data_IF_928195872419
#
_entry.id   IF_928195872419
#
_cell.length_a   1.000
_cell.length_b   1.000
_cell.length_c   1.000
_cell.angle_alpha   90.00
_cell.angle_beta   90.00
_cell.angle_gamma   90.00
#
_symmetry.space_group_name_H-M   'P 1'
#
loop_
_entity.id
_entity.type
_entity.pdbx_description
1 polymer ?
#
# COMPACT_ATOMS: atom_id res chain seq x y z
N UNK A 1 -0.94 11.98 22.91
CA UNK A 1 -0.98 10.26 23.11
C UNK A 1 -0.72 9.49 21.61
N UNK A 2 -0.09 8.76 22.32
CA UNK A 2 -0.11 7.49 21.15
C UNK A 2 -1.16 6.53 21.01
N UNK A 3 -1.93 6.41 19.93
CA UNK A 3 -3.37 4.61 19.74
C UNK A 3 -2.46 3.66 19.91
N UNK A 4 -3.08 2.55 20.17
CA UNK A 4 -2.80 1.02 19.75
C UNK A 4 -3.23 1.01 19.07
N UNK A 5 -3.81 1.22 17.84
CA UNK A 5 -4.56 1.19 16.81
C UNK A 5 -3.12 1.02 15.89
N UNK A 6 -3.06 -0.68 15.69
CA UNK A 6 -1.79 -0.61 14.47
C UNK A 6 -2.35 -1.85 13.76
N UNK A 7 -2.07 -1.88 12.69
CA UNK A 7 -2.58 -3.36 11.70
C UNK A 7 -1.48 -3.56 10.57
N UNK A 8 -0.53 -4.60 10.52
CA UNK A 8 0.44 -4.80 9.84
C UNK A 8 0.11 -6.12 8.60
N UNK A 9 0.52 -6.24 7.77
CA UNK A 9 -0.10 -7.08 6.10
C UNK A 9 0.63 -7.03 5.59
N UNK A 10 1.31 -8.38 5.06
CA UNK A 10 2.73 -8.68 4.43
C UNK A 10 2.23 -7.47 3.06
N UNK A 11 3.42 -7.42 2.27
CA UNK A 11 3.16 -6.90 1.00
C UNK A 11 4.15 -7.76 0.30
N UNK A 12 4.30 -7.21 -1.02
CA UNK A 12 4.76 -7.70 -2.15
C UNK A 12 4.80 -6.82 -3.46
N UNK A 13 5.85 -6.30 -3.42
CA UNK A 13 6.04 -5.00 -4.34
C UNK A 13 7.00 -4.49 -4.10
N UNK A 14 7.16 -2.94 -4.99
CA UNK A 14 7.74 -2.14 -4.99
C UNK A 14 8.07 -0.92 -4.40
N UNK A 15 8.62 -0.28 -3.96
CA UNK A 15 7.99 1.39 -3.40
C UNK A 15 9.66 2.26 -3.61
N UNK A 16 9.25 3.42 -3.65
CA UNK A 16 10.79 4.43 -4.33
C UNK A 16 10.44 5.34 -3.12
N UNK A 17 11.82 5.20 -2.74
CA UNK A 17 12.34 6.63 -1.93
C UNK A 17 13.27 7.24 -2.50
N UNK A 18 13.16 8.30 -2.53
CA UNK A 18 13.68 9.51 -3.15
C UNK A 18 13.79 8.86 -4.88
N UNK A 19 15.36 8.75 -5.58
CA UNK A 19 15.01 7.97 -6.41
C UNK A 19 15.40 6.88 -6.61
N UNK A 20 15.03 5.82 -5.70
CA UNK A 20 15.58 4.44 -5.42
C UNK A 20 14.30 4.20 -5.33
N UNK A 21 14.74 2.66 -6.14
CA UNK A 21 13.37 1.49 -5.14
C UNK A 21 13.65 0.66 -4.81
N UNK A 22 13.00 0.17 -3.63
CA UNK A 22 13.66 -1.07 -3.12
C UNK A 22 12.27 -2.13 -2.64
N UNK A 23 12.54 -3.41 -2.72
CA UNK A 23 11.39 -4.69 -2.51
C UNK A 23 10.48 -4.29 -1.41
N UNK A 24 9.28 -4.55 -1.39
CA UNK A 24 8.58 -4.61 0.03
C UNK A 24 8.61 -5.85 1.06
N UNK A 25 8.55 -5.60 2.05
CA UNK A 25 8.03 -7.16 2.80
C UNK A 25 6.49 -6.67 3.48
N UNK A 26 6.69 -5.12 4.18
CA UNK A 26 5.43 -5.19 5.17
C UNK A 26 4.91 -4.27 4.78
N UNK A 27 3.48 -3.83 5.19
CA UNK A 27 2.80 -2.54 5.03
C UNK A 27 2.31 -2.32 6.86
N UNK A 28 2.65 -1.29 7.39
CA UNK A 28 2.17 -1.14 8.68
C UNK A 28 1.24 0.03 8.55
N UNK A 29 -0.42 -0.44 8.99
CA UNK A 29 -1.01 0.62 9.35
C UNK A 29 -1.52 1.18 10.51
N UNK A 30 -1.63 2.38 10.58
CA UNK A 30 -1.77 2.64 12.29
C UNK A 30 -2.38 4.34 12.13
N UNK A 31 -2.98 4.83 13.57
CA UNK A 31 -3.59 5.54 13.50
C UNK A 31 -2.81 6.45 14.70
N UNK A 32 -2.37 7.71 14.56
CA UNK A 32 -1.46 8.22 15.35
C UNK A 32 -1.64 9.64 15.08
N UNK A 33 -0.54 10.30 15.81
CA UNK A 33 -0.23 12.15 16.17
C UNK A 33 0.45 12.11 14.68
N UNK A 34 -0.07 13.42 14.02
CA UNK A 34 0.63 13.49 12.85
C UNK A 34 1.95 13.59 13.04
N UNK A 35 3.32 13.64 12.42
CA UNK A 35 4.80 14.27 12.71
C UNK A 35 5.46 15.27 11.76
N UNK A 36 4.44 15.18 10.54
CA UNK A 36 4.76 16.03 9.54
C UNK A 36 3.71 16.91 9.10
N UNK A 37 2.35 16.45 9.03
CA UNK A 37 1.55 17.48 8.26
C UNK A 37 0.85 18.09 9.43
N UNK A 38 0.52 19.28 8.92
CA UNK A 38 -0.13 20.18 10.47
C UNK A 38 -1.36 19.48 10.59
N UNK A 39 -1.77 18.68 11.12
CA UNK A 39 -2.70 18.06 11.97
C UNK A 39 -2.81 17.10 12.84
N UNK A 40 -4.08 16.96 13.48
CA UNK A 40 -3.68 16.13 14.88
C UNK A 40 -3.54 14.63 14.50
N UNK A 41 -4.57 13.98 14.65
CA UNK A 41 -4.60 12.13 14.44
C UNK A 41 -4.42 11.86 13.20
N UNK A 42 -3.70 11.16 12.81
CA UNK A 42 -3.71 10.57 11.30
C UNK A 42 -3.19 9.35 11.27
N UNK A 43 -4.16 8.46 10.18
CA UNK A 43 -3.86 6.92 9.45
C UNK A 43 -2.41 7.48 9.07
N UNK A 44 -1.30 6.38 9.52
CA UNK A 44 0.32 6.46 9.21
C UNK A 44 0.57 4.89 7.93
N UNK A 45 0.64 5.48 6.71
CA UNK A 45 1.11 3.64 6.13
C UNK A 45 2.41 4.16 6.04
N UNK A 46 3.13 2.53 6.50
CA UNK A 46 4.58 2.67 6.34
C UNK A 46 4.93 1.33 5.60
N UNK A 47 5.38 1.54 4.08
CA UNK A 47 5.43 0.73 3.56
C UNK A 47 7.52 -0.45 3.10
N UNK A 48 7.56 -1.01 4.10
CA UNK A 48 9.10 -0.88 4.41
C UNK A 48 9.26 -2.81 4.18
N UNK A 49 10.34 -2.35 4.47
CA UNK A 49 11.48 -4.27 3.76
C UNK A 49 12.13 -4.15 5.13
N UNK A 50 11.76 -5.60 5.99
CA UNK A 50 12.43 -5.68 7.40
C UNK A 50 13.79 -6.45 7.04
N UNK A 51 14.12 -7.06 6.15
CA UNK A 51 15.70 -7.22 5.87
C UNK A 51 16.30 -5.96 5.65
N UNK A 52 15.65 -4.79 4.81
CA UNK A 52 16.52 -3.81 4.67
C UNK A 52 16.83 -3.05 5.84
N UNK A 53 16.02 -2.76 7.06
CA UNK A 53 15.49 -1.70 7.47
C UNK A 53 17.38 -1.08 8.26
N UNK A 54 17.20 -0.26 8.25
CA UNK A 54 16.45 1.15 8.65
C UNK A 54 15.94 1.80 7.18
N UNK A 55 16.99 1.11 5.80
CA UNK A 55 17.13 2.44 4.96
C UNK A 55 15.76 1.90 4.06
N UNK A 56 15.30 1.24 3.79
CA UNK A 56 13.66 0.69 2.93
C UNK A 56 12.69 0.87 3.81
N UNK A 57 11.98 2.47 3.80
CA UNK A 57 11.22 2.17 4.26
C UNK A 57 10.38 3.93 3.67
N UNK A 58 9.05 3.31 3.25
CA UNK A 58 8.42 4.48 2.70
C UNK A 58 7.09 5.02 3.08
N UNK A 59 6.96 6.28 4.31
CA UNK A 59 6.07 6.31 4.85
C UNK A 59 4.93 7.76 4.49
N UNK A 60 3.85 7.46 4.85
CA UNK A 60 2.38 8.47 4.30
C UNK A 60 1.67 8.82 5.25
N UNK A 61 1.19 10.42 5.56
CA UNK A 61 0.65 10.26 6.91
C UNK A 61 -0.93 10.97 6.10
N UNK A 62 -2.02 10.39 6.56
CA UNK A 62 -3.03 11.24 5.85
C UNK A 62 -3.99 11.09 6.93
N UNK A 63 -5.05 12.22 6.66
CA UNK A 63 -6.43 12.80 7.13
C UNK A 63 -7.00 11.26 7.77
N UNK A 64 -7.79 11.07 8.08
CA UNK A 64 -9.25 10.04 8.01
C UNK A 64 -9.88 9.78 7.12
N UNK A 65 -9.97 10.95 6.68
CA UNK A 65 -10.85 11.00 5.34
C UNK A 65 -10.48 11.09 3.90
N UNK A 66 -9.11 11.07 4.22
CA UNK A 66 -8.45 10.42 2.44
C UNK A 66 -7.91 9.30 2.62
N UNK A 67 -7.79 9.18 4.15
CA UNK A 67 -8.23 7.47 4.01
C UNK A 67 -8.96 6.34 3.51
N UNK A 68 -9.90 7.40 4.08
CA UNK A 68 -11.42 6.89 3.68
C UNK A 68 -11.39 6.88 1.95
N UNK A 69 -10.90 7.60 1.20
CA UNK A 69 -11.12 7.70 -0.25
C UNK A 69 -10.04 6.66 -1.03
N UNK A 70 -8.96 6.69 -0.19
CA UNK A 70 -7.96 5.79 -0.58
C UNK A 70 -8.88 4.30 -0.78
N UNK A 71 -8.77 3.80 0.10
CA UNK A 71 -10.07 2.76 0.31
C UNK A 71 -10.59 2.36 -0.76
N UNK A 72 -11.42 3.44 -0.82
CA UNK A 72 -12.27 3.13 -1.49
C UNK A 72 -11.99 3.12 -3.21
N UNK A 73 -11.17 4.02 -3.58
CA UNK A 73 -10.25 3.84 -4.43
C UNK A 73 -9.67 2.54 -5.16
N UNK A 74 -9.02 1.73 -4.01
CA UNK A 74 -8.29 0.62 -3.74
C UNK A 74 -9.16 -0.57 -3.97
N UNK A 75 -10.60 -0.15 -3.79
CA UNK A 75 -11.13 -1.20 -3.93
C UNK A 75 -12.06 -1.31 -5.44
N UNK A 76 -12.24 -0.11 -5.87
CA UNK A 76 -12.26 -0.20 -7.55
C UNK A 76 -11.34 -0.56 -8.25
N UNK A 77 -10.25 -0.39 -8.02
CA UNK A 77 -9.29 -0.80 -8.93
C UNK A 77 -9.15 -2.27 -8.42
N UNK A 78 -9.28 -2.50 -7.60
CA UNK A 78 -8.98 -4.44 -7.28
C UNK A 78 -10.14 -5.08 -7.90
N UNK A 79 -11.23 -4.61 -7.79
CA UNK A 79 -12.31 -4.89 -8.33
C UNK A 79 -12.57 -5.17 -9.96
N UNK A 80 -11.68 -3.99 -10.82
CA UNK A 80 -11.33 -3.94 -11.93
C UNK A 80 -10.24 -4.66 -12.34
N UNK A 81 -9.45 -4.62 -11.75
CA UNK A 81 -8.21 -5.45 -12.06
C UNK A 81 -9.08 -7.16 -12.19
N UNK A 82 -9.64 -7.42 -10.77
CA UNK A 82 -10.19 -8.93 -10.90
C UNK A 82 -10.28 -8.85 -11.96
N UNK A 83 -11.94 -8.04 -12.39
CA UNK A 83 -12.60 -8.51 -13.91
C UNK A 83 -11.64 -8.63 -15.04
N UNK A 84 -10.44 -8.21 -15.40
CA UNK A 84 -9.67 -7.95 -16.35
C UNK A 84 -9.45 -9.23 -16.07
N UNK A 85 -8.87 -9.77 -15.06
CA UNK A 85 -8.04 -10.95 -15.24
C UNK A 85 -8.85 -12.29 -15.48
N UNK A 86 -10.31 -12.25 -15.04
CA UNK A 86 -11.35 -13.43 -15.42
C UNK A 86 -11.79 -13.31 -16.36
N UNK A 87 -11.35 -12.09 -17.83
CA UNK A 87 -12.17 -12.10 -18.82
C UNK A 87 -10.61 -12.65 -19.19
N UNK A 88 -9.42 -12.33 -19.10
CA UNK A 88 -8.30 -13.04 -20.05
C UNK A 88 -8.11 -14.38 -19.96
N UNK A 89 -8.66 -14.95 -18.46
CA UNK A 89 -8.92 -16.44 -18.41
C UNK A 89 -9.94 -16.79 -19.22
N UNK A 90 -10.78 -16.23 -18.71
CA UNK A 90 -12.52 -16.81 -19.99
C UNK A 90 -12.12 -16.65 -21.19
N UNK A 91 -11.21 -16.06 -21.77
CA UNK A 91 -10.84 -15.98 -23.36
C UNK A 91 -9.53 -17.18 -23.87
N UNK A 92 -9.25 -17.80 -23.13
CA UNK A 92 -8.84 -18.89 -22.90
C UNK A 92 -7.46 -18.36 -23.58
N UNK A 93 -6.52 -17.49 -22.61
CA UNK A 93 -5.33 -16.84 -22.97
C UNK A 93 -4.11 -18.08 -22.75
N UNK A 94 -3.24 -17.60 -23.37
CA UNK A 94 -2.25 -18.69 -23.05
C UNK A 94 -1.46 -18.86 -21.66
N UNK A 95 -1.48 -20.09 -21.05
CA UNK A 95 -0.77 -20.28 -19.67
C UNK A 95 0.32 -19.16 -20.23
N UNK A 96 1.05 -18.69 -19.01
CA UNK A 96 2.17 -17.83 -18.79
C UNK A 96 1.92 -17.13 -19.34
N UNK A 97 1.00 -16.37 -19.88
CA UNK A 97 1.01 -14.85 -20.59
C UNK A 97 0.94 -13.89 -19.85
N UNK A 98 1.70 -13.12 -19.28
CA UNK A 98 1.65 -12.56 -18.47
C UNK A 98 1.59 -11.10 -18.52
N UNK A 99 0.28 -10.33 -17.70
CA UNK A 99 -0.40 -8.96 -17.91
C UNK A 99 1.18 -8.10 -17.99
N UNK A 100 1.44 -7.28 -18.08
CA UNK A 100 2.58 -6.09 -17.76
C UNK A 100 1.73 -5.30 -16.88
N UNK A 101 2.49 -4.59 -15.67
CA UNK A 101 1.95 -4.24 -14.62
C UNK A 101 2.07 -2.56 -14.93
#
# INVERSE_FOLDING_TARGET
MCTSIIEIARAEGMAKRGDEWFPLSTTVVAYDHARHAPLGDVITLDFINLALEPGARAGIELTLETAKELRAALDRAIAAAELEEADVRGKGTVPGLVRAA
#
